data_IF_848754799162
#
_entry.id   IF_848754799162
#
_cell.length_a   1.000
_cell.length_b   1.000
_cell.length_c   1.000
_cell.angle_alpha   90.00
_cell.angle_beta   90.00
_cell.angle_gamma   90.00
#
_symmetry.space_group_name_H-M   'P 1'
#
loop_
_entity.id
_entity.type
_entity.pdbx_description
1 polymer ?
#
# COMPACT_ATOMS: atom_id res chain seq x y z
N UNK A 1 -6.31 4.13 -0.66
CA UNK A 1 -5.21 3.89 0.83
C UNK A 1 -6.03 5.41 1.62
N UNK A 2 -6.94 6.14 1.26
CA UNK A 2 -7.28 7.51 1.68
C UNK A 2 -8.37 7.32 2.97
N UNK A 3 -8.81 6.24 2.97
CA UNK A 3 -10.31 5.76 4.10
C UNK A 3 -9.39 4.87 5.10
N UNK A 4 -8.44 4.61 4.69
CA UNK A 4 -7.99 3.93 5.76
C UNK A 4 -6.98 4.10 6.45
N UNK A 5 -6.33 5.92 5.94
CA UNK A 5 -5.54 6.35 7.09
C UNK A 5 -6.57 7.61 7.54
N UNK A 6 -7.85 8.12 6.94
CA UNK A 6 -8.28 9.29 7.29
C UNK A 6 -9.56 9.21 7.58
N UNK A 7 -10.25 8.04 7.35
CA UNK A 7 -11.93 7.64 7.49
C UNK A 7 -12.42 7.96 6.21
N UNK A 8 -13.72 7.36 6.78
CA UNK A 8 -14.95 8.24 5.89
C UNK A 8 -15.36 9.63 5.97
N UNK A 9 -14.51 10.50 5.49
CA UNK A 9 -14.68 11.55 6.05
C UNK A 9 -15.14 12.50 4.06
N UNK A 10 -16.25 12.52 4.09
CA UNK A 10 -16.70 14.28 3.30
C UNK A 10 -16.23 15.36 2.88
N UNK A 11 -14.51 15.05 3.35
CA UNK A 11 -13.93 16.28 3.34
C UNK A 11 -12.97 15.54 2.28
N UNK A 12 -11.97 16.58 1.16
CA UNK A 12 -11.12 16.03 0.46
C UNK A 12 -9.69 15.76 1.49
N UNK A 13 -8.74 14.18 1.35
CA UNK A 13 -8.46 14.00 2.00
C UNK A 13 -7.04 15.00 2.11
N UNK A 14 -6.73 16.07 1.20
CA UNK A 14 -6.10 17.19 1.62
C UNK A 14 -5.64 17.88 2.41
N UNK A 15 -7.39 18.20 2.83
CA UNK A 15 -8.05 18.90 3.75
C UNK A 15 -7.63 18.89 5.68
N UNK A 16 -7.90 17.04 5.33
CA UNK A 16 -7.47 16.58 6.98
C UNK A 16 -5.85 16.13 6.59
N UNK A 17 -5.27 16.10 6.16
CA UNK A 17 -3.66 16.05 6.29
C UNK A 17 -2.89 17.66 6.69
N UNK A 18 -3.93 18.21 6.14
CA UNK A 18 -3.82 19.76 6.39
C UNK A 18 -3.79 20.23 7.70
N UNK A 19 -4.62 19.49 8.42
CA UNK A 19 -5.10 19.58 9.93
C UNK A 19 -4.29 18.91 10.43
N UNK A 20 -3.99 17.68 9.78
CA UNK A 20 -3.38 16.76 11.26
C UNK A 20 -1.63 17.65 11.22
N UNK A 21 -1.41 17.81 9.83
CA UNK A 21 0.39 18.47 9.64
C UNK A 21 0.44 19.45 11.00
N UNK A 22 -0.80 20.48 10.65
CA UNK A 22 -0.97 21.50 11.53
C UNK A 22 -0.95 21.39 13.44
N UNK A 23 -1.68 20.83 13.50
CA UNK A 23 -2.14 19.38 14.74
C UNK A 23 -0.70 19.68 15.39
N UNK A 24 0.51 18.54 14.71
CA UNK A 24 1.13 18.31 15.06
C UNK A 24 2.43 19.36 14.58
N UNK A 25 2.36 20.34 14.23
CA UNK A 25 3.49 21.32 13.98
C UNK A 25 4.35 21.04 13.51
N UNK A 26 4.57 20.03 12.61
CA UNK A 26 5.61 18.96 11.72
C UNK A 26 6.00 20.36 10.79
N UNK A 27 5.63 21.05 10.39
CA UNK A 27 6.07 22.40 9.08
C UNK A 27 6.37 23.29 9.69
N UNK A 28 5.34 23.86 10.76
CA UNK A 28 6.29 25.36 11.71
C UNK A 28 7.52 25.20 11.73
N UNK A 29 8.39 23.87 12.30
CA UNK A 29 9.59 23.76 12.53
C UNK A 29 10.77 24.11 11.55
N UNK A 30 10.17 23.68 10.08
CA UNK A 30 11.17 23.39 8.88
C UNK A 30 10.96 24.93 7.89
N UNK A 31 10.01 26.20 8.00
CA UNK A 31 9.57 26.82 7.55
C UNK A 31 9.20 28.23 8.58
N UNK A 32 9.35 29.69 7.93
CA UNK A 32 8.79 30.42 8.55
C UNK A 32 7.27 30.75 9.08
N UNK A 33 6.68 31.00 10.11
CA UNK A 33 5.49 30.82 10.47
C UNK A 33 4.50 31.46 9.26
N UNK A 34 5.00 32.07 8.67
CA UNK A 34 3.88 32.95 7.75
C UNK A 34 4.45 32.34 6.74
N UNK A 35 4.80 31.02 6.16
CA UNK A 35 4.46 30.08 4.88
C UNK A 35 4.28 29.29 5.39
N UNK A 36 4.09 28.90 6.54
CA UNK A 36 3.90 27.11 7.22
C UNK A 36 2.76 26.51 6.45
N UNK A 37 1.56 27.15 6.37
CA UNK A 37 0.25 27.07 5.80
C UNK A 37 0.06 26.91 4.35
N UNK A 38 0.95 26.98 3.30
CA UNK A 38 1.51 26.94 2.23
C UNK A 38 2.44 25.90 2.03
N UNK A 39 3.52 25.75 2.86
CA UNK A 39 4.40 24.62 3.22
C UNK A 39 3.29 23.21 3.38
N UNK A 40 2.16 23.45 4.18
CA UNK A 40 0.94 22.11 4.59
C UNK A 40 0.56 21.94 3.45
N UNK A 41 -0.11 22.81 2.46
CA UNK A 41 -0.61 22.71 1.20
C UNK A 41 0.60 22.05 0.30
N UNK A 42 1.30 22.54 0.00
CA UNK A 42 2.24 21.78 -0.99
C UNK A 42 2.41 20.08 -0.61
N UNK A 43 2.88 20.07 0.70
CA UNK A 43 2.73 18.28 1.78
C UNK A 43 1.78 17.96 1.39
N UNK A 44 0.34 18.47 1.53
CA UNK A 44 -0.55 17.73 1.08
C UNK A 44 -1.04 17.57 -0.19
N UNK A 45 -0.66 18.02 -0.96
CA UNK A 45 -0.65 17.79 -2.79
C UNK A 45 0.02 17.06 -3.10
N UNK A 46 1.21 16.81 -2.78
CA UNK A 46 2.67 15.91 -2.97
C UNK A 46 2.38 14.73 -2.30
N UNK A 47 1.38 14.12 -1.31
CA UNK A 47 1.15 13.31 -0.46
C UNK A 47 -0.11 12.58 -1.41
N UNK A 48 -1.20 13.63 -2.04
CA UNK A 48 -2.58 12.88 -2.85
C UNK A 48 -2.01 12.46 -3.48
N UNK A 49 -0.96 12.28 -4.28
CA UNK A 49 -0.36 10.90 -5.04
C UNK A 49 -0.38 9.46 -4.28
N UNK A 50 -0.01 9.54 -3.18
CA UNK A 50 0.32 8.51 -2.72
C UNK A 50 -0.92 7.99 -2.20
N UNK A 51 -1.74 8.83 -1.37
CA UNK A 51 -3.00 8.70 -0.93
C UNK A 51 -4.08 7.66 -1.71
N UNK A 52 -3.86 8.24 -3.41
CA UNK A 52 -4.44 7.71 -4.62
C UNK A 52 -4.27 6.26 -4.53
N UNK A 53 -2.98 5.29 -4.28
CA UNK A 53 -3.06 4.06 -4.14
C UNK A 53 -3.60 3.25 -3.75
N UNK A 54 -4.28 1.97 -4.34
CA UNK A 54 -5.21 1.23 -4.17
C UNK A 54 -4.37 -0.34 -3.35
N UNK A 55 -4.86 -0.37 -2.42
CA UNK A 55 -4.37 -1.15 -0.83
C UNK A 55 -5.02 -2.74 -2.06
N UNK A 56 -5.53 -2.83 -3.07
CA UNK A 56 -5.65 -3.87 -3.51
C UNK A 56 -4.89 -4.25 -4.62
N UNK A 57 -4.03 -3.11 -5.23
CA UNK A 57 -2.71 -3.48 -6.01
C UNK A 57 -1.36 -3.59 -4.77
N UNK A 58 -1.15 -3.20 -3.89
CA UNK A 58 0.03 -3.06 -3.25
C UNK A 58 -0.21 -4.60 -1.99
N UNK A 59 -1.10 -5.16 -2.07
CA UNK A 59 -1.40 -6.27 -1.81
C UNK A 59 -1.10 -7.26 -2.86
N UNK A 60 -1.61 -7.15 -4.36
CA UNK A 60 -1.16 -7.57 -5.14
C UNK A 60 0.43 -7.97 -5.21
N UNK A 61 1.39 -6.67 -5.13
CA UNK A 61 2.70 -7.09 -5.11
C UNK A 61 3.32 -7.94 -4.14
N UNK A 62 2.53 -7.63 -2.80
CA UNK A 62 2.87 -8.65 -1.58
C UNK A 62 2.94 -9.87 -1.88
N UNK A 63 2.20 -10.36 -2.96
CA UNK A 63 1.63 -12.05 -2.99
C UNK A 63 2.89 -12.44 -4.16
N UNK A 64 3.43 -11.67 -5.01
CA UNK A 64 4.73 -11.78 -5.77
C UNK A 64 5.86 -12.28 -5.08
N UNK A 65 6.45 -11.76 -3.84
CA UNK A 65 7.10 -12.39 -3.10
C UNK A 65 7.23 -13.26 -2.55
N UNK A 66 6.75 -14.15 -2.45
CA UNK A 66 6.10 -15.46 -1.95
C UNK A 66 6.54 -16.73 -2.55
N UNK A 67 7.56 -17.01 -2.16
CA UNK A 67 8.30 -18.12 -2.81
C UNK A 67 7.16 -19.47 -3.30
N UNK A 68 6.48 -19.74 -2.17
CA UNK A 68 5.35 -20.77 -2.30
C UNK A 68 4.38 -20.79 -3.58
N UNK A 69 4.08 -19.09 -3.22
CA UNK A 69 2.54 -19.02 -4.69
C UNK A 69 3.66 -19.13 -5.87
N UNK A 70 5.02 -18.70 -5.93
CA UNK A 70 5.46 -18.66 -7.81
C UNK A 70 6.11 -20.03 -7.73
N UNK A 71 6.44 -21.09 -6.60
CA UNK A 71 6.27 -22.64 -7.03
C UNK A 71 5.19 -22.84 -7.71
N UNK A 72 3.98 -22.75 -6.92
CA UNK A 72 2.97 -22.93 -7.40
C UNK A 72 2.28 -22.49 -9.17
N UNK A 73 2.58 -21.16 -8.89
CA UNK A 73 2.66 -20.62 -10.35
C UNK A 73 3.24 -20.81 -11.10
N UNK A 74 4.81 -21.57 -11.43
CA UNK A 74 5.38 -21.89 -12.22
C UNK A 74 4.98 -23.47 -12.19
N UNK A 75 4.43 -24.77 -11.11
CA UNK A 75 3.99 -25.69 -11.72
C UNK A 75 2.98 -25.50 -12.61
N UNK A 76 1.21 -25.10 -12.14
CA UNK A 76 0.83 -24.76 -12.98
C UNK A 76 0.14 -23.81 -14.01
N UNK A 77 1.78 -23.19 -14.89
CA UNK A 77 2.24 -22.77 -15.82
C UNK A 77 2.90 -24.07 -16.87
N UNK A 78 3.61 -25.37 -15.87
CA UNK A 78 4.20 -26.10 -16.45
C UNK A 78 2.90 -27.48 -16.99
N UNK A 79 2.05 -27.45 -16.05
CA UNK A 79 0.61 -28.29 -16.39
C UNK A 79 -0.40 -27.40 -16.52
N UNK A 80 -0.99 -26.77 -17.54
CA UNK A 80 -1.96 -25.56 -17.46
C UNK A 80 -3.69 -26.22 -17.14
N UNK A 81 -3.85 -27.69 -17.25
CA UNK A 81 -5.10 -28.47 -16.60
C UNK A 81 -4.55 -28.35 -14.83
N UNK A 82 -3.91 -28.00 -14.38
CA UNK A 82 -3.46 -28.26 -12.80
C UNK A 82 -4.01 -27.47 -12.02
N UNK A 83 -5.00 -26.83 -11.10
CA UNK A 83 -5.14 -26.29 -9.92
C UNK A 83 -4.53 -26.42 -8.77
N UNK A 84 -4.00 -25.50 -7.97
CA UNK A 84 -3.14 -25.43 -6.97
C UNK A 84 -3.60 -24.58 -5.94
N UNK A 85 -3.97 -25.26 -4.61
CA UNK A 85 -3.81 -24.86 -3.51
C UNK A 85 -2.75 -24.06 -2.57
N UNK A 86 -2.43 -23.29 -2.33
CA UNK A 86 -1.81 -22.95 -1.27
C UNK A 86 -2.16 -22.37 0.13
N UNK A 87 -1.63 -23.24 1.13
CA UNK A 87 -2.39 -22.28 2.89
C UNK A 87 -1.49 -22.32 3.38
N UNK A 88 -2.28 -20.79 3.79
CA UNK A 88 -0.32 -20.07 4.29
C UNK A 88 -1.34 -19.56 5.81
N UNK A 89 -1.03 -19.97 7.13
CA UNK A 89 -1.11 -20.21 8.66
C UNK A 89 -1.37 -18.73 8.81
N UNK A 90 -0.56 -17.84 8.54
CA UNK A 90 -0.68 -16.14 9.16
C UNK A 90 0.04 -15.45 7.93
N UNK A 91 -0.39 -14.84 7.40
CA UNK A 91 1.01 -13.75 6.31
C UNK A 91 0.54 -12.67 6.68
N UNK A 92 1.65 -11.82 6.45
CA UNK A 92 2.09 -10.42 6.81
C UNK A 92 2.56 -9.92 4.99
N UNK A 93 1.73 -8.56 4.73
CA UNK A 93 2.52 -8.20 3.39
C UNK A 93 2.91 -6.69 3.79
N UNK A 94 3.97 -6.14 3.61
CA UNK A 94 4.52 -4.89 4.29
C UNK A 94 4.75 -4.52 2.79
N UNK A 95 4.76 -3.29 2.84
CA UNK A 95 4.82 -2.64 1.77
C UNK A 95 5.04 -0.78 2.39
N UNK A 96 6.06 -0.14 1.91
CA UNK A 96 6.86 1.07 2.38
C UNK A 96 7.08 1.90 0.93
N UNK A 97 7.26 3.23 1.53
CA UNK A 97 6.84 4.40 0.41
C UNK A 97 7.82 5.57 1.15
N UNK A 98 8.81 5.98 0.48
CA UNK A 98 9.62 7.07 0.82
C UNK A 98 9.89 8.51 -0.05
N UNK A 99 8.96 9.00 -0.50
CA UNK A 99 8.94 10.41 -1.22
C UNK A 99 9.64 11.56 -0.50
N UNK A 100 9.91 12.33 -1.18
CA UNK A 100 10.51 13.69 -0.72
C UNK A 100 9.64 14.63 -1.87
N UNK A 101 9.41 15.39 -0.96
CA UNK A 101 8.76 16.83 -0.63
C UNK A 101 9.73 18.17 -1.10
N UNK A 102 9.95 18.56 -1.94
CA UNK A 102 10.85 20.47 -2.00
C UNK A 102 9.86 21.39 -2.16
N UNK A 103 9.57 21.97 -0.96
CA UNK A 103 8.86 23.33 -0.32
C UNK A 103 9.62 24.24 -1.21
N UNK A 104 9.49 24.64 -2.19
CA UNK A 104 9.52 26.17 -2.49
C UNK A 104 8.91 27.32 -2.48
N UNK A 105 9.51 28.21 -2.37
CA UNK A 105 8.48 29.70 -2.55
C UNK A 105 9.18 30.82 -3.25
N UNK A 106 8.45 31.23 -4.14
CA UNK A 106 8.63 32.14 -5.11
C UNK A 106 9.85 31.35 -6.12
N UNK A 107 9.85 29.84 -5.98
CA UNK A 107 10.81 29.52 -6.79
C UNK A 107 12.09 29.10 -6.57
N UNK A 108 12.61 29.70 -5.08
CA UNK A 108 13.38 29.39 -4.25
C UNK A 108 13.20 27.98 -3.12
N UNK A 109 14.14 27.44 -3.26
CA UNK A 109 13.73 26.41 -1.94
C UNK A 109 14.01 26.35 -0.81
N UNK A 110 13.10 26.10 0.15
CA UNK A 110 13.10 26.41 1.33
C UNK A 110 13.31 25.20 2.36
N UNK A 111 12.43 24.57 2.10
CA UNK A 111 13.02 23.00 2.67
C UNK A 111 13.04 21.37 1.93
N UNK A 112 13.31 20.32 2.01
CA UNK A 112 13.59 18.91 1.09
C UNK A 112 12.55 18.54 2.75
N UNK A 113 11.50 17.75 2.46
CA UNK A 113 10.82 17.51 3.62
C UNK A 113 10.39 15.92 2.71
N UNK A 114 10.94 14.78 3.95
CA UNK A 114 11.02 13.56 3.92
C UNK A 114 9.78 13.01 4.50
N UNK A 115 8.70 12.02 3.84
CA UNK A 115 7.71 11.04 4.03
C UNK A 115 7.59 9.93 4.18
N UNK A 116 7.22 9.17 5.03
CA UNK A 116 7.37 7.51 5.11
C UNK A 116 6.04 7.11 5.21
N UNK A 117 5.49 6.98 4.02
CA UNK A 117 4.05 5.76 4.23
C UNK A 117 4.26 4.20 4.48
N UNK A 118 3.83 3.66 5.37
CA UNK A 118 3.99 1.71 5.55
C UNK A 118 2.32 1.68 5.26
N UNK A 119 2.66 0.79 5.18
CA UNK A 119 1.09 -0.53 4.71
C UNK A 119 1.96 -1.78 5.29
N UNK A 120 0.53 -2.37 6.07
CA UNK A 120 0.98 -3.70 6.88
C UNK A 120 -0.20 -4.86 6.64
N UNK A 121 -0.60 -5.07 6.09
CA UNK A 121 -1.64 -6.58 5.64
C UNK A 121 -0.70 -7.42 6.53
N UNK A 122 -2.02 -7.73 7.72
CA UNK A 122 -2.00 -9.44 9.16
C UNK A 122 -3.09 -10.13 8.44
N UNK A 123 -2.86 -11.27 7.76
CA UNK A 123 -4.25 -11.77 7.33
C UNK A 123 -3.96 -13.76 8.13
N UNK A 124 -4.66 -13.98 8.28
CA UNK A 124 -4.93 -15.05 9.38
C UNK A 124 -5.86 -16.17 8.79
N UNK A 125 -5.53 -17.53 8.45
CA UNK A 125 -6.13 -18.54 7.90
C UNK A 125 -6.37 -17.86 6.54
N UNK A 126 -5.16 -18.15 5.59
CA UNK A 126 -5.44 -17.70 4.28
C UNK A 126 -4.73 -18.82 3.10
N UNK A 127 -5.65 -19.07 2.70
CA UNK A 127 -5.69 -19.89 1.09
C UNK A 127 -5.64 -19.37 -0.09
N UNK A 128 -5.07 -19.79 -1.05
CA UNK A 128 -4.57 -18.60 -2.09
C UNK A 128 -5.01 -19.68 -3.63
N UNK A 129 -5.78 -20.15 -4.50
CA UNK A 129 -6.09 -20.78 -5.53
C UNK A 129 -5.07 -20.25 -6.61
N UNK A 130 -4.42 -20.90 -7.19
CA UNK A 130 -2.89 -20.76 -8.38
C UNK A 130 -3.41 -21.25 -9.13
N UNK A 131 -3.85 -21.01 -10.34
CA UNK A 131 -4.20 -21.92 -11.71
C UNK A 131 -3.35 -20.64 -13.01
N UNK A 132 -2.85 -21.69 -13.99
CA UNK A 132 -2.01 -20.99 -14.91
C UNK A 132 -1.14 -19.96 -14.52
N UNK A 133 -0.44 -20.11 -13.36
CA UNK A 133 0.84 -19.32 -13.23
C UNK A 133 0.08 -17.73 -12.39
N UNK A 134 -1.35 -17.86 -12.24
CA UNK A 134 -2.02 -16.39 -11.63
C UNK A 134 -2.58 -16.64 -10.23
N UNK A 135 -2.77 -15.91 -9.99
CA UNK A 135 -3.63 -16.16 -8.38
C UNK A 135 -4.75 -15.50 -8.53
N UNK A 136 -6.12 -16.48 -8.79
CA UNK A 136 -7.13 -16.38 -8.80
C UNK A 136 -8.52 -16.19 -7.93
N UNK A 137 -8.11 -16.77 -6.98
CA UNK A 137 -8.67 -16.89 -5.44
C UNK A 137 -8.09 -16.78 -4.23
N UNK A 138 -8.44 -15.68 -3.05
CA UNK A 138 -7.95 -15.65 -1.77
C UNK A 138 -8.93 -15.61 -1.21
N UNK A 139 -8.84 -16.95 0.09
CA UNK A 139 -9.38 -16.99 1.06
C UNK A 139 -8.95 -16.73 2.20
N UNK A 140 -9.55 -15.72 3.16
CA UNK A 140 -8.85 -15.71 3.93
C UNK A 140 -10.25 -15.36 5.54
N UNK A 141 -9.64 -15.57 7.05
CA UNK A 141 -10.85 -15.54 7.47
C UNK A 141 -10.41 -14.11 8.59
N UNK A 142 -9.72 -13.80 8.18
CA UNK A 142 -9.39 -11.86 9.05
C UNK A 142 -8.40 -11.09 8.20
N UNK A 143 -8.74 -10.14 8.04
CA UNK A 143 -7.19 -9.05 7.64
C UNK A 143 -7.44 -7.69 8.24
N UNK A 144 -6.81 -7.71 8.64
CA UNK A 144 -5.87 -6.22 9.81
C UNK A 144 -4.90 -5.53 8.65
N UNK A 145 -5.84 -4.44 8.30
CA UNK A 145 -4.98 -3.17 7.83
C UNK A 145 -4.30 -2.16 8.21
N UNK A 146 -2.95 -1.95 8.43
CA UNK A 146 -2.49 -0.85 9.58
C UNK A 146 -1.83 0.06 8.22
N UNK A 147 -2.10 1.45 8.26
CA UNK A 147 -1.34 2.57 7.92
C UNK A 147 -0.73 3.26 8.67
N UNK A 148 0.51 3.72 8.40
CA UNK A 148 1.22 5.09 9.34
C UNK A 148 1.71 6.17 8.23
N UNK A 149 1.20 7.32 8.30
CA UNK A 149 2.43 8.30 7.39
C UNK A 149 3.05 9.11 8.15
N UNK A 150 4.13 9.32 8.40
CA UNK A 150 5.06 9.85 8.66
C UNK A 150 5.56 11.31 8.31
N UNK A 151 5.60 12.19 8.84
CA UNK A 151 6.36 13.62 7.92
C UNK A 151 7.54 13.78 8.87
N UNK A 152 9.09 13.85 8.64
CA UNK A 152 10.00 14.47 8.83
C UNK A 152 9.96 13.51 10.31
N UNK A 153 9.63 12.62 9.68
CA UNK A 153 10.11 11.67 11.51
C UNK A 153 9.19 12.06 12.50
N UNK A 154 7.83 12.46 12.29
CA UNK A 154 6.96 12.18 13.37
C UNK A 154 5.69 11.98 12.84
N UNK A 155 4.98 11.33 12.92
CA UNK A 155 4.01 10.35 12.69
C UNK A 155 2.38 11.19 12.85
N UNK A 156 2.24 11.70 11.48
CA UNK A 156 0.84 12.80 11.26
C UNK A 156 -0.68 11.74 11.02
N UNK A 157 -0.75 10.70 11.17
CA UNK A 157 -1.40 9.79 10.71
C UNK A 157 -1.19 8.19 11.09
N UNK A 158 -1.80 7.36 12.10
CA UNK A 158 -1.87 5.93 12.09
C UNK A 158 -3.46 5.58 12.06
N UNK A 159 -3.60 4.32 11.79
CA UNK A 159 -4.64 3.93 11.72
C UNK A 159 -4.50 2.42 11.49
N UNK A 160 -5.78 1.68 12.35
CA UNK A 160 -6.00 -0.01 11.79
C UNK A 160 -7.26 0.19 11.46
N UNK A 161 -7.65 -0.79 10.54
CA UNK A 161 -8.98 -1.55 10.26
C UNK A 161 -8.77 -3.12 9.69
N UNK A 162 -9.94 -3.67 10.61
CA UNK A 162 -10.13 -5.16 10.32
C UNK A 162 -11.22 -5.16 9.16
N UNK A 163 -10.94 -6.26 8.62
CA UNK A 163 -12.31 -6.52 7.31
C UNK A 163 -12.33 -7.94 7.98
N UNK A 164 -13.52 -8.33 8.22
CA UNK A 164 -14.14 -10.15 8.04
C UNK A 164 -14.08 -9.73 6.93
N UNK A 165 -13.47 -10.79 6.30
CA UNK A 165 -13.43 -11.23 4.50
C UNK A 165 -14.11 -13.04 4.90
N UNK A 166 -15.86 -12.76 4.71
CA UNK A 166 -16.46 -13.83 5.25
C UNK A 166 -16.53 -14.96 3.54
N UNK A 167 -15.22 -15.85 3.06
CA UNK A 167 -15.66 -16.08 1.58
C UNK A 167 -14.06 -16.29 1.23
N UNK A 168 -14.30 -15.74 -0.06
CA UNK A 168 -13.26 -16.03 -0.78
C UNK A 168 -13.15 -14.64 -1.45
N UNK A 169 -11.93 -13.92 -2.03
CA UNK A 169 -11.81 -12.72 -2.80
C UNK A 169 -11.48 -13.43 -3.92
N UNK A 170 -12.61 -13.60 -5.43
CA UNK A 170 -12.21 -13.83 -6.62
C UNK A 170 -11.69 -12.30 -7.37
N UNK A 171 -10.62 -13.07 -8.47
CA UNK A 171 -9.84 -12.12 -8.79
C UNK A 171 -10.14 -12.68 -10.34
N UNK A 172 -11.22 -12.00 -10.83
CA UNK A 172 -11.44 -12.56 -12.46
C UNK A 172 -10.64 -13.00 -13.35
N UNK A 173 -9.60 -11.84 -13.31
CA UNK A 173 -8.20 -11.83 -14.51
C UNK A 173 -7.67 -12.90 -14.04
N UNK A 174 -7.24 -12.52 -12.64
CA UNK A 174 -6.07 -12.99 -11.62
C UNK A 174 -5.15 -11.95 -11.50
N UNK A 175 -4.07 -12.68 -10.81
CA UNK A 175 -2.53 -11.89 -10.54
C UNK A 175 -1.82 -12.65 -11.29
N UNK A 176 -0.90 -11.92 -12.03
CA UNK A 176 0.17 -12.76 -12.74
C UNK A 176 1.27 -12.70 -11.39
N UNK A 177 1.41 -13.92 -11.02
CA UNK A 177 2.82 -13.80 -9.94
C UNK A 177 4.24 -14.60 -10.24
N UNK A 178 4.58 -14.56 -11.73
CA UNK A 178 5.89 -14.61 -12.04
C UNK A 178 5.38 -13.12 -12.84
N UNK A 179 6.87 -12.45 -12.76
CA UNK A 179 7.31 -11.19 -13.91
C UNK A 179 7.40 -12.13 -15.01
N UNK A 180 7.25 -11.12 -15.78
CA UNK A 180 7.31 -10.90 -17.12
C UNK A 180 8.30 -11.49 -18.05
N UNK A 181 9.54 -11.71 -17.39
CA UNK A 181 10.87 -12.35 -17.94
C UNK A 181 10.71 -14.19 -17.90
N UNK A 182 9.21 -14.32 -16.98
CA UNK A 182 9.80 -16.03 -16.86
C UNK A 182 8.79 -16.65 -18.36
N UNK A 183 8.69 -16.39 -19.31
CA UNK A 183 8.20 -17.34 -20.52
C UNK A 183 8.89 -17.38 -21.37
N UNK A 184 10.29 -17.30 -20.83
CA UNK A 184 11.69 -18.26 -22.10
C UNK A 184 12.59 -18.71 -21.31
N UNK A 185 12.56 -20.00 -21.31
CA UNK A 185 13.33 -20.76 -21.51
C UNK A 185 13.16 -22.02 -22.32
N UNK A 186 13.08 -22.22 -23.83
CA UNK A 186 12.78 -23.80 -24.35
C UNK A 186 14.42 -24.30 -24.35
N UNK A 187 13.86 -25.66 -23.95
CA UNK A 187 14.68 -26.66 -23.55
C UNK A 187 15.51 -26.89 -25.17
#
# INVERSE_FOLDING_TARGET
>A
MRDLLFGDATRSSTSVLEESLHEHRTVRALVPPMHAAEAERQIAAATDGLLSLNLADVAAEGWKKYAALNKAARSTLDNPSTTEVVTLVTHKIESSHHPTVDVTLDGTPLATINIDLQLCFTMAAVSAVIQRGRLMEIRTGTCTVTGSLTVQRISVAKKERKFALPGAIRLPEGIPLLGLDARRVPA
#
